data_IF_534528444836
#
_entry.id   IF_534528444836
#
_cell.length_a   1.000
_cell.length_b   1.000
_cell.length_c   1.000
_cell.angle_alpha   90.00
_cell.angle_beta   90.00
_cell.angle_gamma   90.00
#
_symmetry.space_group_name_H-M   'P 1'
#
loop_
_entity.id
_entity.type
_entity.pdbx_description
1 polymer ?
#
# COMPACT_ATOMS: atom_id res chain seq x y z
N UNK A 1 6.94 12.64 10.40
CA UNK A 1 6.68 11.60 9.50
C UNK A 1 5.46 10.83 9.28
N UNK A 2 4.15 10.97 8.69
CA UNK A 2 3.00 10.32 8.75
C UNK A 2 3.34 9.11 7.30
N UNK A 3 3.09 7.76 7.91
CA UNK A 3 2.93 6.86 7.29
C UNK A 3 1.97 6.55 5.66
N UNK A 4 2.62 7.01 5.20
CA UNK A 4 1.14 7.55 3.94
C UNK A 4 1.74 5.72 2.62
N UNK A 5 0.52 5.02 2.73
CA UNK A 5 1.00 3.69 1.56
C UNK A 5 -0.24 3.92 0.48
N UNK A 6 0.49 4.08 -0.34
CA UNK A 6 -0.25 4.75 -1.72
C UNK A 6 -0.37 3.35 -2.62
N UNK A 7 -1.61 2.31 -2.19
CA UNK A 7 -1.31 0.82 -3.17
C UNK A 7 -2.81 1.68 -4.45
N UNK A 8 -2.24 1.06 -5.83
CA UNK A 8 -2.74 1.75 -6.93
C UNK A 8 -1.95 0.81 -7.92
N UNK A 9 -3.12 0.29 -8.88
CA UNK A 9 -2.25 -0.37 -10.32
C UNK A 9 -2.83 -1.70 -10.34
N UNK A 10 -2.77 -1.89 -11.17
CA UNK A 10 -2.57 -3.44 -11.54
C UNK A 10 -2.00 -4.06 -12.74
N UNK A 11 -0.72 -5.22 -12.45
CA UNK A 11 0.01 -5.21 -13.33
C UNK A 11 -0.08 -6.40 -13.54
N UNK A 12 -0.14 -7.32 -15.07
CA UNK A 12 -0.44 -9.11 -14.72
C UNK A 12 1.23 -9.87 -14.72
N UNK A 13 1.24 -10.75 -13.82
CA UNK A 13 2.68 -11.10 -14.18
C UNK A 13 2.97 -11.90 -15.46
N UNK A 14 2.04 -12.73 -16.04
CA UNK A 14 1.87 -12.94 -17.12
C UNK A 14 2.46 -12.53 -18.70
N UNK A 15 1.74 -11.10 -18.68
CA UNK A 15 2.35 -10.29 -19.99
C UNK A 15 2.97 -8.90 -19.29
N UNK A 16 2.90 -7.96 -20.57
CA UNK A 16 2.64 -6.83 -20.57
C UNK A 16 1.78 -5.49 -19.92
N UNK A 17 0.65 -6.48 -19.68
CA UNK A 17 -0.34 -6.10 -19.43
C UNK A 17 -0.54 -4.64 -17.76
N UNK A 18 -0.27 -3.69 -17.56
CA UNK A 18 -0.30 -2.88 -16.57
C UNK A 18 -1.61 -1.63 -17.11
N UNK A 19 -2.07 -1.20 -15.67
CA UNK A 19 -3.01 -0.33 -15.79
C UNK A 19 -3.08 0.64 -14.29
N UNK A 20 -2.09 1.46 -14.11
CA UNK A 20 -1.97 1.77 -13.35
C UNK A 20 -3.21 3.44 -12.97
N UNK A 21 -4.34 3.28 -13.34
CA UNK A 21 -5.22 3.86 -12.82
C UNK A 21 -6.24 3.72 -11.79
N UNK A 22 -6.55 2.05 -11.93
CA UNK A 22 -6.91 1.68 -10.52
C UNK A 22 -6.95 1.95 -9.45
N UNK A 23 -8.13 2.64 -8.64
CA UNK A 23 -7.60 2.77 -6.75
C UNK A 23 -7.56 1.31 -6.25
N UNK A 24 -6.99 1.39 -5.06
CA UNK A 24 -6.69 0.18 -4.43
C UNK A 24 -8.61 -0.20 -3.53
N UNK A 25 -9.39 0.92 -3.80
CA UNK A 25 -11.04 0.50 -3.35
C UNK A 25 -11.60 -0.23 -4.58
N UNK A 26 -10.97 -0.38 -5.82
CA UNK A 26 -11.72 -0.82 -6.95
C UNK A 26 -11.22 -2.93 -6.93
N UNK A 27 -9.75 -3.03 -6.29
CA UNK A 27 -9.16 -4.08 -6.55
C UNK A 27 -9.78 -5.28 -6.27
N UNK A 28 -11.29 -5.25 -4.97
CA UNK A 28 -12.28 -6.03 -5.04
C UNK A 28 -12.79 -7.09 -6.26
N UNK A 29 -12.95 -6.00 -7.29
CA UNK A 29 -13.72 -6.17 -8.63
C UNK A 29 -12.41 -6.86 -9.65
N UNK A 30 -11.28 -6.95 -9.51
CA UNK A 30 -10.47 -7.57 -10.39
C UNK A 30 -10.17 -8.99 -9.74
N UNK A 31 -10.44 -9.27 -8.71
CA UNK A 31 -10.30 -10.80 -7.55
C UNK A 31 -10.57 -11.88 -8.85
N UNK A 32 -9.73 -12.59 -9.19
CA UNK A 32 -9.83 -13.54 -10.79
C UNK A 32 -10.28 -12.94 -11.54
N UNK A 33 -10.31 -12.05 -11.88
CA UNK A 33 -10.74 -11.38 -13.49
C UNK A 33 -9.93 -11.77 -14.12
N UNK A 34 -9.86 -12.24 -15.51
CA UNK A 34 -8.95 -12.42 -16.53
C UNK A 34 -8.09 -11.27 -16.87
N UNK A 35 -6.68 -11.47 -17.13
CA UNK A 35 -5.96 -10.37 -17.84
C UNK A 35 -6.80 -9.84 -19.26
N UNK A 36 -6.88 -8.65 -20.18
CA UNK A 36 -7.93 -8.39 -21.00
C UNK A 36 -6.87 -8.81 -22.14
N UNK A 37 -5.14 -8.94 -22.14
CA UNK A 37 -4.20 -9.36 -23.29
C UNK A 37 -4.15 -10.66 -23.04
N UNK A 38 -3.76 -11.26 -21.77
CA UNK A 38 -3.71 -12.91 -22.14
C UNK A 38 -4.50 -13.91 -21.42
N UNK A 39 -5.69 -13.03 -21.04
CA UNK A 39 -6.87 -14.28 -20.03
C UNK A 39 -6.67 -14.77 -18.71
N UNK A 40 -4.85 -14.58 -18.43
CA UNK A 40 -4.93 -15.09 -16.87
C UNK A 40 -4.91 -14.02 -16.02
N UNK A 41 -5.46 -14.95 -14.36
CA UNK A 41 -6.19 -14.08 -13.56
C UNK A 41 -4.95 -12.78 -13.19
N UNK A 42 -5.52 -11.42 -13.04
CA UNK A 42 -5.33 -10.58 -13.08
C UNK A 42 -4.74 -10.31 -11.30
N UNK A 43 -5.75 -10.35 -10.59
CA UNK A 43 -5.31 -10.30 -9.11
C UNK A 43 -6.18 -11.77 -8.50
N UNK A 44 -5.36 -12.16 -7.29
CA UNK A 44 -5.97 -13.14 -6.83
C UNK A 44 -6.10 -12.70 -5.51
N UNK A 45 -7.04 -13.72 -5.00
CA UNK A 45 -7.87 -13.72 -3.64
C UNK A 45 -6.58 -13.12 -2.63
N UNK A 46 -5.47 -14.12 -2.30
CA UNK A 46 -4.45 -14.41 -1.67
C UNK A 46 -3.41 -12.70 -1.50
N UNK A 47 -3.19 -12.40 -3.03
CA UNK A 47 -2.56 -11.06 -3.20
C UNK A 47 -3.65 -10.01 -3.11
N UNK A 48 -4.70 -9.66 -2.57
CA UNK A 48 -5.73 -8.79 -2.52
C UNK A 48 -5.65 -9.01 -0.98
N UNK A 49 -5.86 -10.12 0.09
CA UNK A 49 -5.61 -10.52 1.18
C UNK A 49 -3.96 -9.71 1.72
N UNK A 50 -3.22 -10.15 1.26
CA UNK A 50 -2.00 -9.47 1.49
C UNK A 50 -1.75 -7.73 1.81
N UNK A 51 -2.84 -7.60 0.25
CA UNK A 51 -2.64 -6.06 0.58
C UNK A 51 -2.90 -5.36 1.41
N UNK A 52 -4.02 -5.79 1.77
CA UNK A 52 -5.58 -5.88 3.21
C UNK A 52 -4.19 -5.44 4.22
N UNK A 53 -3.95 -6.89 4.65
CA UNK A 53 -3.16 -7.00 5.61
C UNK A 53 -2.01 -6.01 5.65
N UNK A 54 -1.48 -5.26 5.11
CA UNK A 54 -0.30 -4.08 4.79
C UNK A 54 -1.14 -2.77 5.17
N UNK A 55 -1.96 -2.65 4.41
CA UNK A 55 -2.87 -1.22 4.70
C UNK A 55 -3.06 -1.27 6.08
N UNK A 56 -3.58 -2.19 6.80
CA UNK A 56 -4.22 -2.13 8.46
C UNK A 56 -3.48 -2.37 9.31
N UNK A 57 -2.03 -2.52 8.40
CA UNK A 57 -0.80 -2.46 9.90
C UNK A 57 -0.45 -0.91 9.69
N UNK A 58 0.02 -0.25 8.94
CA UNK A 58 -0.08 1.14 8.53
C UNK A 58 -1.01 1.87 9.03
N UNK A 59 -2.11 1.66 8.94
CA UNK A 59 -3.60 2.72 9.92
C UNK A 59 -2.95 2.10 11.73
N UNK A 60 -2.61 0.69 12.07
CA UNK A 60 -2.41 0.70 13.72
C UNK A 60 -0.94 1.56 13.66
N UNK A 61 0.11 1.86 12.70
CA UNK A 61 0.95 2.51 12.94
C UNK A 61 0.94 3.72 13.30
N UNK A 62 0.19 4.25 12.54
CA UNK A 62 -0.33 5.36 12.26
C UNK A 62 -1.24 5.95 13.45
N UNK A 63 -2.06 5.23 13.99
CA UNK A 63 -2.75 5.32 15.33
C UNK A 63 -1.91 5.37 16.23
N UNK A 64 -1.30 4.36 16.60
CA UNK A 64 0.17 4.49 17.94
C UNK A 64 0.65 5.71 18.02
N UNK A 65 0.94 6.08 16.62
CA UNK A 65 2.00 7.07 16.49
C UNK A 65 1.11 8.75 17.23
N UNK A 66 -0.13 8.32 16.52
CA UNK A 66 -0.68 9.32 17.00
C UNK A 66 -1.24 9.77 18.22
N UNK A 67 -0.71 8.23 19.09
CA UNK A 67 -1.14 8.69 20.15
C UNK A 67 -0.02 9.02 21.38
N UNK A 68 1.24 8.17 20.83
CA UNK A 68 2.63 8.37 21.28
C UNK A 68 3.08 9.97 21.36
N UNK A 69 2.44 10.63 20.26
CA UNK A 69 2.92 12.30 20.01
C UNK A 69 2.66 13.38 21.51
N UNK A 70 1.75 12.54 21.84
CA UNK A 70 1.13 14.01 23.14
C UNK A 70 1.67 13.29 24.45
N UNK A 71 2.29 11.92 24.45
CA UNK A 71 3.39 11.71 25.46
C UNK A 71 4.67 11.98 25.34
N UNK A 72 5.30 11.95 24.58
CA UNK A 72 6.75 12.35 23.87
C UNK A 72 6.72 13.69 24.00
N UNK A 73 7.87 14.31 25.19
CA UNK A 73 8.24 15.59 24.79
C UNK A 73 8.96 16.29 23.85
N UNK A 74 9.39 15.88 23.43
CA UNK A 74 10.32 15.81 22.17
C UNK A 74 9.58 16.44 20.90
N UNK A 75 8.34 15.88 21.02
CA UNK A 75 7.36 16.23 20.33
C UNK A 75 7.34 17.49 20.23
N UNK A 76 7.11 18.05 21.14
CA UNK A 76 7.06 20.02 21.20
C UNK A 76 8.02 20.45 20.91
N UNK A 77 8.98 19.86 21.05
CA UNK A 77 10.37 20.58 20.89
C UNK A 77 10.72 20.44 19.36
N UNK A 78 10.07 19.16 18.63
CA UNK A 78 9.77 19.66 17.08
C UNK A 78 8.76 19.89 16.43
N UNK A 79 7.89 20.71 17.56
CA UNK A 79 6.79 21.59 16.88
C UNK A 79 7.26 23.00 16.90
N UNK A 80 8.48 23.10 17.73
CA UNK A 80 8.84 25.15 17.71
C UNK A 80 10.17 25.04 16.97
N UNK A 81 10.93 23.55 16.86
CA UNK A 81 12.10 23.59 15.96
C UNK A 81 11.86 23.35 14.02
N UNK A 82 10.75 22.41 13.84
CA UNK A 82 10.17 22.05 12.60
C UNK A 82 10.49 20.43 12.49
N UNK A 83 9.69 19.63 11.56
CA UNK A 83 9.99 18.47 11.50
C UNK A 83 10.70 18.39 10.06
N UNK A 84 12.21 17.76 9.82
CA UNK A 84 13.00 17.99 8.90
C UNK A 84 12.79 16.44 8.40
N UNK A 85 11.97 15.55 8.72
CA UNK A 85 12.52 13.89 8.64
C UNK A 85 11.19 13.71 7.46
N UNK A 86 12.35 12.71 6.42
CA UNK A 86 11.41 12.80 4.59
C UNK A 86 10.32 11.85 5.36
N UNK A 87 9.31 11.99 3.88
CA UNK A 87 8.32 10.61 4.20
C UNK A 87 8.74 9.78 3.91
N UNK A 88 8.39 8.45 5.00
CA UNK A 88 8.58 6.93 4.58
C UNK A 88 7.35 6.63 3.20
N UNK A 89 7.67 6.44 2.40
CA UNK A 89 7.40 6.07 0.92
C UNK A 89 7.30 4.50 1.19
N UNK A 90 6.21 3.59 1.29
CA UNK A 90 6.42 2.33 1.30
C UNK A 90 5.46 2.20 -0.55
N UNK A 91 6.51 1.88 -1.21
CA UNK A 91 6.04 1.00 -2.60
C UNK A 91 6.55 -0.51 -2.36
N UNK A 92 5.29 -1.46 -2.46
CA UNK A 92 5.11 -3.34 -2.87
C UNK A 92 5.13 -3.36 -3.99
N UNK A 93 6.16 -4.01 -4.45
CA UNK A 93 6.20 -4.74 -5.96
C UNK A 93 5.99 -6.03 -5.76
N UNK A 94 4.82 -6.73 -6.04
CA UNK A 94 4.56 -7.92 -5.88
C UNK A 94 5.55 -8.98 -6.89
N UNK A 95 6.43 -9.90 -5.91
CA UNK A 95 6.93 -10.64 -6.99
C UNK A 95 6.11 -10.89 -8.15
N UNK A 96 6.61 -11.30 -8.91
CA UNK A 96 6.00 -12.54 -10.68
C UNK A 96 6.17 -14.13 -10.04
N UNK A 97 4.91 -14.08 -10.35
CA UNK A 97 4.36 -15.76 -10.47
C UNK A 97 5.33 -16.62 -10.95
N UNK A 98 6.59 -16.99 -10.18
CA UNK A 98 6.82 -18.48 -11.00
C UNK A 98 6.09 -19.74 -10.98
N UNK A 99 5.40 -20.37 -12.22
CA UNK A 99 5.38 -21.47 -12.98
C UNK A 99 6.12 -22.63 -12.50
#
# INVERSE_FOLDING_TARGET
MDTIVNIYGLKCDFCDYEDMSIPFADYPKYINAPCPKCGANLLLQEEYDESVRIYKIVAIINKIKNILKWINPFHYWRLIFGDKRPLMKITKKFPKRVQ
#
